data_IF_620728931892
#
_entry.id   IF_620728931892
#
_cell.length_a   1.000
_cell.length_b   1.000
_cell.length_c   1.000
_cell.angle_alpha   90.00
_cell.angle_beta   90.00
_cell.angle_gamma   90.00
#
_symmetry.space_group_name_H-M   'P 1'
#
loop_
_entity.id
_entity.type
_entity.pdbx_description
1 polymer ?
#
# COMPACT_ATOMS: atom_id res chain seq x y z
N UNK A 1 16.86 -35.08 12.43
CA UNK A 1 16.51 -33.85 11.56
C UNK A 1 15.20 -32.91 11.95
N UNK A 2 15.61 -32.10 12.48
CA UNK A 2 14.21 -31.03 13.16
C UNK A 2 13.97 -30.07 11.21
N UNK A 3 12.54 -30.66 10.49
CA UNK A 3 12.23 -29.76 9.71
C UNK A 3 11.68 -28.75 10.25
N UNK A 4 11.87 -27.50 9.84
CA UNK A 4 11.28 -26.34 9.79
C UNK A 4 9.91 -26.31 9.96
N UNK A 5 8.67 -26.07 10.25
CA UNK A 5 7.46 -26.18 10.05
C UNK A 5 7.10 -25.18 9.40
N UNK A 6 6.69 -24.81 8.44
CA UNK A 6 6.34 -23.62 7.38
C UNK A 6 5.19 -23.42 7.83
N UNK A 7 4.48 -23.99 9.15
CA UNK A 7 3.11 -23.90 8.92
C UNK A 7 2.91 -22.60 10.11
N UNK A 8 2.88 -20.98 9.59
CA UNK A 8 2.34 -20.05 10.54
C UNK A 8 2.54 -18.78 9.56
N UNK A 9 2.63 -19.12 8.26
CA UNK A 9 2.81 -17.93 7.73
C UNK A 9 1.84 -16.89 7.23
N UNK A 10 0.32 -17.42 7.29
CA UNK A 10 -0.80 -17.50 7.31
C UNK A 10 -1.71 -16.88 8.33
N UNK A 11 -1.23 -16.97 9.16
CA UNK A 11 -2.13 -16.73 10.34
C UNK A 11 -2.92 -15.46 11.13
N UNK A 12 -2.23 -14.51 10.44
CA UNK A 12 -3.30 -13.32 10.74
C UNK A 12 -3.89 -13.07 9.89
N UNK A 13 -5.33 -12.39 10.09
CA UNK A 13 -6.31 -12.33 9.19
C UNK A 13 -6.18 -10.68 8.41
N UNK A 14 -6.62 -10.85 7.24
CA UNK A 14 -6.48 -9.55 6.18
C UNK A 14 -7.36 -8.59 7.03
N UNK A 15 -6.46 -7.67 7.38
CA UNK A 15 -6.84 -5.98 7.80
C UNK A 15 -6.80 -4.89 7.07
N UNK A 16 -7.43 -3.56 7.78
CA UNK A 16 -7.24 -2.11 6.55
C UNK A 16 -5.75 -1.51 6.96
N UNK A 17 -4.85 -2.17 7.78
CA UNK A 17 -3.22 -2.12 7.69
C UNK A 17 -2.39 -2.63 6.60
N UNK A 18 -2.95 -3.50 6.11
CA UNK A 18 -2.30 -4.42 4.92
C UNK A 18 -2.37 -3.21 3.71
N UNK A 19 -3.39 -2.17 3.53
CA UNK A 19 -3.19 -0.81 2.40
C UNK A 19 -2.35 0.29 2.52
N UNK A 20 -1.77 -0.28 3.80
CA UNK A 20 0.05 0.31 4.06
C UNK A 20 0.92 0.37 2.85
N UNK A 21 1.00 -1.26 2.24
CA UNK A 21 1.92 -1.32 1.22
C UNK A 21 1.30 -0.39 -0.12
N UNK A 22 -0.11 -0.19 -0.21
CA UNK A 22 -0.52 0.51 -1.56
C UNK A 22 0.20 2.43 -0.81
N UNK A 23 0.02 2.31 -0.24
CA UNK A 23 0.65 4.14 0.52
C UNK A 23 1.98 3.75 0.32
N UNK A 24 2.84 3.10 0.77
CA UNK A 24 4.40 2.95 0.50
C UNK A 24 4.72 3.25 -0.94
N UNK A 25 3.81 2.24 -2.20
CA UNK A 25 3.92 2.96 -3.39
C UNK A 25 2.98 4.38 -3.75
N UNK A 26 2.62 4.19 -5.13
CA UNK A 26 2.03 5.39 -5.80
C UNK A 26 0.72 5.61 -5.29
N UNK A 27 0.13 4.86 -4.49
CA UNK A 27 -1.05 5.05 -3.46
C UNK A 27 -1.47 6.48 -2.86
N UNK A 28 -2.45 7.15 -2.63
CA UNK A 28 -2.99 7.99 -2.07
C UNK A 28 -3.94 7.76 -0.92
N UNK A 29 -4.18 8.44 -0.06
CA UNK A 29 -5.16 8.40 1.06
C UNK A 29 -5.66 9.83 0.94
N UNK A 30 -7.21 9.94 0.73
CA UNK A 30 -8.14 11.13 0.82
C UNK A 30 -8.81 11.66 2.24
N UNK A 31 -8.98 12.24 2.68
CA UNK A 31 -9.52 12.20 4.21
C UNK A 31 -11.19 13.65 4.01
N UNK A 32 -12.37 13.02 4.13
CA UNK A 32 -13.22 14.02 3.93
C UNK A 32 -14.49 13.66 5.08
N UNK A 33 -14.73 14.28 5.81
CA UNK A 33 -15.99 14.46 7.15
C UNK A 33 -15.48 13.04 7.56
N UNK A 34 -14.56 12.90 8.42
CA UNK A 34 -14.30 11.71 9.26
C UNK A 34 -13.90 10.47 8.51
N UNK A 35 -14.06 10.46 7.50
CA UNK A 35 -14.25 9.23 6.09
C UNK A 35 -12.68 9.17 5.77
N UNK A 36 -11.97 8.18 5.36
CA UNK A 36 -11.08 8.24 4.23
C UNK A 36 -11.06 7.44 3.10
N UNK A 37 -10.55 7.21 2.17
CA UNK A 37 -10.64 6.57 0.74
C UNK A 37 -9.30 6.38 0.16
N UNK A 38 -8.72 5.37 0.11
CA UNK A 38 -7.41 4.83 -0.27
C UNK A 38 -7.60 4.58 -1.91
N UNK A 39 -7.03 5.00 -2.70
CA UNK A 39 -6.81 4.98 -4.36
C UNK A 39 -5.37 4.54 -4.68
N UNK A 40 -4.78 3.79 -5.92
CA UNK A 40 -3.48 3.84 -6.23
C UNK A 40 -4.09 3.90 -7.86
N UNK A 41 -3.21 3.50 -8.86
CA UNK A 41 -3.21 3.88 -10.08
C UNK A 41 -1.81 2.82 -10.44
N UNK A 42 -2.46 1.77 -11.20
CA UNK A 42 -1.08 0.29 -11.85
C UNK A 42 -1.23 0.31 -13.11
N UNK A 43 -0.14 -0.25 -13.92
CA UNK A 43 0.34 -0.16 -14.71
C UNK A 43 -0.27 -1.07 -15.62
N UNK A 44 -1.22 -1.88 -15.13
CA UNK A 44 -1.83 -3.10 -16.13
C UNK A 44 -2.98 -3.80 -15.05
N UNK A 45 -3.89 -3.87 -15.79
CA UNK A 45 -5.33 -4.58 -15.17
C UNK A 45 -5.26 -5.74 -14.53
N UNK A 46 -4.31 -6.46 -14.40
CA UNK A 46 -4.26 -7.78 -13.63
C UNK A 46 -3.73 -7.34 -11.93
N UNK A 47 -3.02 -6.39 -12.48
CA UNK A 47 -2.79 -5.94 -10.72
C UNK A 47 -3.76 -5.04 -10.06
N UNK A 48 -4.88 -4.45 -10.74
CA UNK A 48 -6.27 -3.60 -10.24
C UNK A 48 -6.43 -4.80 -10.17
N UNK A 49 -7.08 -6.07 -10.56
CA UNK A 49 -8.45 -6.82 -10.11
C UNK A 49 -7.07 -7.54 -8.73
N UNK A 50 -5.97 -7.39 -8.71
CA UNK A 50 -5.58 -8.36 -7.76
C UNK A 50 -5.48 -7.34 -6.13
N UNK A 51 -5.29 -6.08 -6.56
CA UNK A 51 -5.32 -4.77 -5.75
C UNK A 51 -6.99 -4.74 -5.23
N UNK A 52 -7.37 -4.95 -5.77
CA UNK A 52 -9.45 -4.87 -5.92
C UNK A 52 -9.67 -5.91 -5.31
N UNK A 53 -9.33 -7.69 -4.99
CA UNK A 53 -9.43 -8.61 -4.34
C UNK A 53 -8.39 -8.39 -2.94
N UNK A 54 -7.21 -7.95 -2.65
CA UNK A 54 -6.59 -7.50 -1.58
C UNK A 54 -7.45 -6.41 -0.77
N UNK A 55 -7.89 -5.11 -1.28
CA UNK A 55 -9.11 -4.27 -0.44
C UNK A 55 -10.08 -5.52 -0.21
N UNK A 56 -11.39 -6.25 -0.50
CA UNK A 56 -12.07 -6.99 -0.45
C UNK A 56 -11.68 -7.97 0.76
N UNK A 57 -10.40 -8.62 0.63
CA UNK A 57 -10.12 -9.70 1.74
C UNK A 57 -9.95 -8.60 2.69
N UNK A 58 -9.51 -7.43 3.02
CA UNK A 58 -9.37 -6.35 4.38
C UNK A 58 -11.41 -5.92 4.59
N UNK A 59 -12.03 -6.88 4.10
CA UNK A 59 -13.67 -6.02 4.15
C UNK A 59 -13.62 -4.60 4.20
N UNK A 60 -13.37 -4.12 2.99
CA UNK A 60 -13.89 -3.09 2.21
C UNK A 60 -13.97 -3.21 0.87
N UNK A 61 -15.07 -2.22 0.38
CA UNK A 61 -15.49 -2.31 -0.96
C UNK A 61 -14.72 -2.05 -1.65
N UNK A 62 -14.09 -2.81 -2.88
CA UNK A 62 -13.51 -1.79 -4.16
C UNK A 62 -13.84 -1.63 -5.30
N UNK A 63 -13.44 -0.26 -6.06
CA UNK A 63 -13.84 0.08 -7.00
C UNK A 63 -12.96 -0.18 -8.16
N UNK A 64 -12.76 -0.82 -9.48
CA UNK A 64 -12.10 -0.47 -10.39
C UNK A 64 -12.05 0.69 -11.43
N UNK A 65 -11.57 1.53 -11.92
CA UNK A 65 -11.96 2.55 -12.51
C UNK A 65 -10.39 3.07 -13.64
N UNK A 66 -10.82 4.19 -14.17
CA UNK A 66 -9.34 4.50 -15.20
C UNK A 66 -9.51 5.69 -14.84
N UNK A 67 -7.77 6.13 -14.49
CA UNK A 67 -7.29 7.56 -14.13
C UNK A 67 -7.67 8.74 -15.09
N UNK A 68 -7.51 9.43 -15.10
CA UNK A 68 -7.80 10.70 -16.22
C UNK A 68 -6.65 10.21 -17.81
N UNK A 69 -5.72 9.76 -17.75
CA UNK A 69 -4.76 9.01 -18.22
C UNK A 69 -5.07 7.64 -19.06
N UNK A 70 -5.66 7.62 -18.08
CA UNK A 70 -7.11 6.13 -19.13
C UNK A 70 -5.80 4.49 -18.20
N UNK A 71 -5.49 4.94 -17.33
CA UNK A 71 -4.62 3.83 -16.66
C UNK A 71 -5.66 3.27 -15.32
N UNK A 72 -5.30 2.09 -14.93
CA UNK A 72 -6.25 1.33 -14.01
C UNK A 72 -5.95 1.93 -12.73
N UNK A 73 -7.24 2.58 -12.22
CA UNK A 73 -7.45 3.25 -10.88
C UNK A 73 -8.18 2.38 -10.00
N UNK A 74 -7.97 1.88 -9.41
CA UNK A 74 -8.25 0.79 -8.03
C UNK A 74 -8.65 1.62 -6.76
N UNK A 75 -9.83 1.63 -5.82
CA UNK A 75 -10.17 3.34 -4.91
C UNK A 75 -11.05 1.62 -3.93
N UNK A 76 -10.75 2.12 -2.78
CA UNK A 76 -11.94 1.63 -1.61
C UNK A 76 -13.12 2.52 -1.70
N UNK A 77 -14.72 2.15 -1.13
CA UNK A 77 -15.45 2.51 -0.66
C UNK A 77 -14.58 4.23 0.31
N UNK A 78 -15.37 5.41 0.57
CA UNK A 78 -14.85 6.36 1.80
C UNK A 78 -15.04 6.09 2.50
N UNK A 79 -14.63 5.46 4.01
CA UNK A 79 -14.88 4.95 5.35
C UNK A 79 -14.26 5.39 6.27
N UNK A 80 -14.71 5.29 7.53
CA UNK A 80 -14.44 5.85 8.84
C UNK A 80 -13.37 4.61 9.03
N UNK A 81 -13.73 3.11 8.98
CA UNK A 81 -12.18 2.30 9.34
C UNK A 81 -10.90 2.66 9.12
N UNK A 82 -10.67 3.54 7.53
CA UNK A 82 -9.48 3.83 7.15
C UNK A 82 -9.09 5.16 7.96
N UNK A 83 -9.80 5.75 8.59
CA UNK A 83 -9.27 7.20 9.42
C UNK A 83 -7.98 6.76 9.97
N UNK A 84 -7.99 6.15 10.83
CA UNK A 84 -6.87 5.82 11.60
C UNK A 84 -5.33 5.59 10.12
N UNK A 85 -5.73 4.81 9.68
CA UNK A 85 -5.05 4.58 8.56
C UNK A 85 -4.14 6.03 7.58
N UNK A 86 -4.95 7.00 7.57
CA UNK A 86 -5.45 7.83 6.67
C UNK A 86 -4.37 8.89 7.60
N UNK A 87 -4.09 9.07 9.31
CA UNK A 87 -4.06 9.95 10.25
C UNK A 87 -2.54 9.31 10.49
N UNK A 88 -2.37 7.91 10.38
CA UNK A 88 -0.52 7.72 10.19
C UNK A 88 0.67 7.98 9.22
N UNK A 89 -0.22 7.89 7.72
CA UNK A 89 0.57 7.95 6.92
C UNK A 89 0.08 9.75 5.89
N UNK A 90 -0.57 10.26 6.84
CA UNK A 90 -0.49 12.20 6.41
C UNK A 90 0.10 12.60 7.10
N UNK A 91 1.10 13.96 6.81
CA UNK A 91 1.33 14.57 7.95
C UNK A 91 1.19 16.06 7.15
N UNK A 92 -0.16 16.61 7.95
CA UNK A 92 -0.69 17.91 7.20
C UNK A 92 -1.52 17.40 5.97
N UNK A 93 -1.51 17.68 5.43
CA UNK A 93 -1.87 17.59 3.46
C UNK A 93 -0.97 16.70 2.48
N UNK A 94 0.12 16.16 3.14
CA UNK A 94 0.63 15.10 2.09
C UNK A 94 1.17 13.95 2.86
N UNK A 95 1.08 13.19 2.00
CA UNK A 95 1.86 11.69 2.59
C UNK A 95 2.70 11.54 3.05
N UNK A 96 3.07 10.73 3.90
CA UNK A 96 4.73 10.49 4.44
C UNK A 96 4.72 9.28 5.27
N UNK A 97 5.72 8.67 5.08
CA UNK A 97 6.08 7.35 5.60
C UNK A 97 5.55 7.39 7.40
N UNK A 98 5.17 6.58 7.69
CA UNK A 98 5.32 6.59 9.24
C UNK A 98 6.74 6.20 9.80
N UNK A 99 7.40 7.22 10.63
CA UNK A 99 8.71 6.45 11.46
C UNK A 99 8.67 5.21 12.13
N UNK A 100 9.70 4.34 11.63
CA UNK A 100 9.55 2.83 12.17
C UNK A 100 8.47 2.14 11.50
N UNK A 101 7.74 2.52 10.54
CA UNK A 101 7.01 1.72 9.79
C UNK A 101 7.88 0.10 8.87
N UNK A 102 7.60 -1.06 9.51
CA UNK A 102 7.86 -2.27 8.77
C UNK A 102 6.66 -2.75 7.81
N UNK A 103 6.89 -3.18 6.81
CA UNK A 103 5.27 -3.93 6.01
C UNK A 103 5.52 -5.72 6.46
N UNK A 104 4.38 -5.82 7.28
CA UNK A 104 4.28 -7.01 7.50
C UNK A 104 4.25 -7.69 5.91
N UNK A 105 4.01 -8.99 5.97
CA UNK A 105 3.75 -9.75 4.80
C UNK A 105 2.62 -9.37 3.92
N UNK A 106 1.37 -9.10 4.36
CA UNK A 106 0.32 -8.33 3.74
C UNK A 106 0.97 -6.77 3.31
N UNK A 107 1.42 -6.25 3.85
CA UNK A 107 1.75 -4.69 3.48
C UNK A 107 2.93 -4.98 2.36
N UNK A 108 3.79 -6.15 2.49
CA UNK A 108 4.59 -6.46 1.26
C UNK A 108 3.49 -7.10 0.26
N UNK A 109 2.99 -7.90 -0.11
CA UNK A 109 2.27 -7.76 -0.98
C UNK A 109 1.43 -7.47 -1.60
N UNK A 110 0.43 -6.13 -0.92
CA UNK A 110 0.14 -5.27 -1.21
C UNK A 110 1.03 -3.95 -2.32
N UNK A 111 2.16 -3.57 -1.42
CA UNK A 111 3.34 -2.99 -2.38
C UNK A 111 3.89 -3.54 -3.44
N UNK A 112 4.44 -5.26 -3.32
CA UNK A 112 4.32 -5.90 -4.64
C UNK A 112 3.52 -5.55 -5.75
N UNK A 113 1.93 -5.85 -5.62
CA UNK A 113 1.00 -5.42 -6.35
C UNK A 113 0.87 -4.16 -6.99
N UNK A 114 1.42 -3.49 -6.38
CA UNK A 114 1.40 -2.08 -6.40
C UNK A 114 2.44 -1.52 -7.67
N UNK A 115 3.38 -2.01 -7.00
CA UNK A 115 4.78 -1.06 -7.58
C UNK A 115 5.97 -2.13 -7.74
N UNK A 116 5.82 -3.68 -7.58
CA UNK A 116 6.72 -4.24 -7.48
C UNK A 116 7.18 -4.79 -9.24
N UNK A 117 8.26 -4.84 -9.62
CA UNK A 117 8.85 -4.63 -11.00
C UNK A 117 10.03 -5.55 -10.54
N UNK A 118 10.77 -5.88 -12.12
CA UNK A 118 11.38 -6.63 -12.05
C UNK A 118 13.07 -5.96 -12.87
N UNK A 119 13.83 -5.83 -12.29
CA UNK A 119 14.82 -5.07 -13.07
C UNK A 119 16.45 -5.66 -13.47
N UNK A 120 17.11 -5.24 -14.56
CA UNK A 120 18.07 -5.84 -14.80
C UNK A 120 18.16 -7.31 -15.30
N UNK A 121 17.12 -7.23 -16.29
CA UNK A 121 16.65 -8.78 -17.15
C UNK A 121 16.50 -10.13 -16.10
N UNK A 122 15.57 -9.65 -14.54
CA UNK A 122 15.67 -10.39 -13.75
C UNK A 122 15.92 -10.44 -12.76
N UNK A 123 17.78 -9.87 -12.30
CA UNK A 123 17.72 -9.98 -11.38
C UNK A 123 18.07 -9.85 -10.09
N UNK A 124 16.74 -8.28 -10.68
CA UNK A 124 16.55 -7.82 -9.24
C UNK A 124 14.95 -7.64 -9.14
N UNK A 125 14.50 -7.67 -8.15
CA UNK A 125 13.10 -7.22 -7.86
C UNK A 125 13.11 -5.89 -7.11
N UNK A 126 12.18 -5.10 -7.68
CA UNK A 126 12.09 -3.45 -6.83
C UNK A 126 10.82 -3.32 -6.36
N UNK A 127 10.48 -2.59 -5.64
CA UNK A 127 9.51 -1.97 -4.88
C UNK A 127 9.88 -0.59 -5.07
N UNK A 128 9.02 0.33 -6.35
CA UNK A 128 8.52 1.48 -6.41
C UNK A 128 7.82 2.39 -5.11
N UNK A 129 9.15 2.86 -4.99
CA UNK A 129 8.47 4.28 -3.76
C UNK A 129 7.50 5.25 -4.90
N UNK A 130 6.64 6.38 -3.88
CA UNK A 130 5.87 7.39 -4.27
C UNK A 130 6.81 8.36 -4.91
N UNK A 131 7.28 8.50 -5.87
CA UNK A 131 8.42 9.66 -6.20
C UNK A 131 7.79 11.32 -5.78
N UNK A 132 6.65 11.29 -5.56
CA UNK A 132 5.98 12.55 -4.89
C UNK A 132 5.81 12.84 -3.75
N UNK A 133 6.38 11.81 -2.77
CA UNK A 133 6.56 11.19 -1.48
C UNK A 133 8.04 12.26 -1.17
N UNK A 134 7.94 13.09 -0.16
CA UNK A 134 9.29 13.66 0.49
C UNK A 134 9.77 12.96 1.24
N UNK A 135 11.02 12.95 0.33
CA UNK A 135 12.21 12.12 1.38
C UNK A 135 12.16 12.38 2.34
N UNK A 136 12.34 11.42 3.64
CA UNK A 136 12.18 11.29 5.12
C UNK A 136 13.68 11.74 5.16
N UNK A 137 14.03 12.77 5.97
CA UNK A 137 15.05 13.63 6.24
C UNK A 137 15.80 12.79 7.52
N UNK A 138 16.68 12.05 6.55
CA UNK A 138 17.49 11.36 7.82
C UNK A 138 18.00 12.12 9.09
N UNK A 139 18.04 11.85 10.05
CA UNK A 139 18.30 13.11 11.59
C UNK A 139 19.48 12.49 11.70
N UNK A 140 20.58 13.09 11.62
CA UNK A 140 22.26 12.73 12.02
C UNK A 140 21.82 12.74 12.88
N UNK A 141 22.52 12.09 13.95
CA UNK A 141 23.11 11.38 15.44
C UNK A 141 23.77 13.31 15.53
N UNK A 142 23.58 14.20 16.43
CA UNK A 142 24.12 15.16 17.04
C UNK A 142 25.23 14.31 17.67
N UNK A 143 26.43 15.05 16.96
CA UNK A 143 27.86 14.69 17.71
C UNK A 143 28.34 15.60 18.65
#
# INVERSE_FOLDING_TARGET
MNQLSFFSAEAVPPAVSDLSGLLAAQGQVSVAAGRARVSVVVDASWRADAVAELIEEAGLAAEITRSDEGSPLVRTASVPELAALAAQWTKGAVKAVPVGWIPDSRALRAWVLAAGRSEGEGDRFVLGLDPHAPTPTRSSPNR
#
